data_IF_933180925236
#
_entry.id   IF_933180925236
#
_cell.length_a   1.000
_cell.length_b   1.000
_cell.length_c   1.000
_cell.angle_alpha   90.00
_cell.angle_beta   90.00
_cell.angle_gamma   90.00
#
_symmetry.space_group_name_H-M   'P 1'
#
loop_
_entity.id
_entity.type
_entity.pdbx_description
1 polymer ?
#
# COMPACT_ATOMS: atom_id res chain seq x y z
N UNK A 1 -0.28 -11.49 21.19
CA UNK A 1 -0.50 -12.82 21.27
C UNK A 1 0.77 -13.63 21.05
N UNK A 2 1.09 -14.26 21.66
CA UNK A 2 2.21 -15.06 22.43
C UNK A 2 1.64 -16.49 22.10
N UNK A 3 0.73 -17.02 21.88
CA UNK A 3 0.33 -18.15 21.85
C UNK A 3 -0.86 -18.54 20.81
N UNK A 4 -0.63 -18.59 19.86
CA UNK A 4 -1.21 -18.91 18.72
C UNK A 4 -1.59 -20.38 18.69
N UNK A 5 -2.85 -20.67 18.00
CA UNK A 5 -3.54 -22.05 18.43
C UNK A 5 -5.03 -22.30 17.27
N UNK A 6 -4.35 -23.41 16.32
CA UNK A 6 -4.74 -23.42 15.15
C UNK A 6 -6.31 -24.08 15.35
N UNK A 7 -7.61 -23.94 14.98
CA UNK A 7 -8.94 -24.36 15.34
C UNK A 7 -9.37 -24.03 16.40
N UNK A 8 -9.05 -22.19 17.08
CA UNK A 8 -9.48 -21.92 18.39
C UNK A 8 -9.54 -20.57 18.26
N UNK A 9 -10.54 -19.70 18.81
CA UNK A 9 -10.35 -18.21 19.07
C UNK A 9 -9.37 -17.55 19.64
N UNK A 10 -8.38 -17.21 18.70
CA UNK A 10 -6.52 -16.10 19.12
C UNK A 10 -7.31 -14.90 19.45
N UNK A 11 -6.81 -14.06 20.66
CA UNK A 11 -7.17 -12.36 20.63
C UNK A 11 -5.72 -11.98 20.52
N UNK A 12 -5.64 -11.24 20.42
CA UNK A 12 -4.68 -10.36 20.22
C UNK A 12 -4.33 -9.28 21.61
N UNK A 13 -2.99 -9.52 22.20
CA UNK A 13 -2.84 -8.88 23.47
C UNK A 13 -2.06 -7.10 22.88
N UNK A 14 -2.13 -6.78 21.78
CA UNK A 14 -1.82 -5.62 20.84
C UNK A 14 -1.72 -5.44 19.23
N UNK A 15 -2.13 -4.42 19.10
CA UNK A 15 -2.70 -4.14 17.63
C UNK A 15 -2.04 -2.87 17.24
N UNK A 16 -1.61 -2.91 16.05
CA UNK A 16 -0.69 -1.27 15.24
C UNK A 16 -1.35 -2.02 13.74
N UNK A 17 -1.68 -0.50 13.17
CA UNK A 17 -2.44 -0.44 12.11
C UNK A 17 -1.46 0.67 11.34
N UNK A 18 -0.60 0.19 10.41
CA UNK A 18 0.20 1.05 9.89
C UNK A 18 -0.37 0.97 8.01
N UNK A 19 -0.23 2.12 7.26
CA UNK A 19 -0.08 2.45 5.66
C UNK A 19 0.98 1.26 5.22
N UNK A 20 1.26 0.41 4.81
CA UNK A 20 1.93 -0.31 3.88
C UNK A 20 1.97 -0.55 2.98
N UNK A 21 2.94 -1.61 1.98
CA UNK A 21 3.53 -1.38 0.81
C UNK A 21 4.83 -1.05 0.58
N UNK A 22 5.53 -1.65 0.10
CA UNK A 22 7.31 -1.41 -0.76
C UNK A 22 7.27 0.24 -1.09
N UNK A 23 6.42 0.70 -1.32
CA UNK A 23 6.61 2.03 -2.47
C UNK A 23 6.16 3.16 -1.29
N UNK A 24 5.21 2.63 -0.16
CA UNK A 24 5.19 3.67 0.76
C UNK A 24 5.95 3.59 2.10
N UNK A 25 6.26 2.24 2.14
CA UNK A 25 7.99 2.32 2.87
C UNK A 25 8.62 3.24 2.42
N UNK A 26 9.38 2.59 1.07
CA UNK A 26 9.96 3.95 0.51
C UNK A 26 9.93 5.54 0.93
N UNK A 27 8.72 5.82 0.65
CA UNK A 27 8.38 7.26 0.87
C UNK A 27 8.78 7.79 2.29
N UNK A 28 8.17 6.55 3.34
CA UNK A 28 8.29 7.04 4.44
C UNK A 28 9.73 6.97 5.24
N UNK A 29 10.26 6.57 4.76
CA UNK A 29 12.14 6.73 5.08
C UNK A 29 12.37 8.06 4.33
N UNK A 30 11.78 8.65 3.21
CA UNK A 30 12.80 9.61 2.18
C UNK A 30 12.57 10.84 2.73
N UNK A 31 10.74 10.65 3.46
CA UNK A 31 10.41 12.10 4.63
C UNK A 31 10.78 12.12 6.08
N UNK A 32 11.40 10.58 6.59
CA UNK A 32 12.24 10.99 7.64
C UNK A 32 13.41 11.44 7.44
N UNK A 33 14.31 11.44 6.39
CA UNK A 33 15.35 12.00 5.78
C UNK A 33 15.22 13.71 5.31
N UNK A 34 13.91 13.83 5.64
CA UNK A 34 13.49 15.36 4.82
C UNK A 34 13.68 15.23 3.27
N UNK A 35 13.47 14.29 2.81
CA UNK A 35 13.31 14.38 0.98
C UNK A 35 12.33 13.91 0.49
N UNK A 36 10.98 14.94 -0.14
CA UNK A 36 10.30 14.90 -0.56
C UNK A 36 9.94 14.01 -1.62
N UNK A 37 8.45 13.05 -1.72
CA UNK A 37 8.24 12.11 -2.40
C UNK A 37 6.96 12.11 -2.26
N UNK A 38 6.64 11.46 -3.75
CA UNK A 38 4.68 11.19 -4.21
C UNK A 38 4.82 10.19 -4.28
N UNK A 39 3.86 9.41 -3.56
CA UNK A 39 3.09 7.87 -3.50
C UNK A 39 2.60 7.77 -4.89
N UNK A 40 2.84 6.55 -5.87
CA UNK A 40 1.83 6.23 -6.71
C UNK A 40 1.27 4.98 -6.80
N UNK A 41 0.08 4.84 -7.46
CA UNK A 41 -0.67 3.21 -7.00
C UNK A 41 -1.91 3.68 -6.94
N UNK A 42 -2.99 2.40 -6.90
CA UNK A 42 -4.58 2.22 -6.51
C UNK A 42 -4.92 2.24 -5.78
N UNK A 43 -5.45 3.27 -5.12
CA UNK A 43 -6.59 3.08 -3.60
C UNK A 43 -7.85 2.48 -4.05
N UNK A 44 -8.72 2.12 -3.18
CA UNK A 44 -10.19 1.50 -2.85
C UNK A 44 -10.80 1.45 -1.88
N UNK A 45 -11.74 2.23 -1.70
CA UNK A 45 -12.65 2.09 -0.92
C UNK A 45 -12.46 2.00 0.74
N UNK A 46 -13.28 2.18 1.49
CA UNK A 46 -12.82 2.91 2.96
C UNK A 46 -11.28 2.39 3.44
N UNK A 47 -10.20 1.49 2.96
CA UNK A 47 -9.05 0.99 3.71
C UNK A 47 -8.06 1.81 2.39
N UNK A 48 -8.71 2.45 1.47
CA UNK A 48 -7.78 3.48 0.42
C UNK A 48 -7.89 4.83 1.29
N UNK A 49 -9.41 4.96 1.63
CA UNK A 49 -9.42 6.47 2.10
C UNK A 49 -8.38 6.42 2.95
N UNK A 50 -8.36 5.85 4.47
CA UNK A 50 -7.53 5.52 5.78
C UNK A 50 -5.81 5.77 4.98
N UNK A 51 -5.50 4.91 4.13
CA UNK A 51 -4.10 5.12 3.61
C UNK A 51 -3.89 6.33 3.03
N UNK A 52 -4.76 6.95 2.47
CA UNK A 52 -4.30 8.31 2.07
C UNK A 52 -4.48 9.31 2.74
N UNK A 53 -5.23 9.27 4.16
CA UNK A 53 -5.47 10.36 5.46
C UNK A 53 -4.02 10.39 5.84
N UNK A 54 -3.55 8.79 5.90
CA UNK A 54 -1.97 8.49 6.93
C UNK A 54 -1.01 9.37 6.07
N UNK A 55 -1.09 9.03 4.44
CA UNK A 55 0.02 9.62 3.95
C UNK A 55 -0.05 11.17 4.29
N UNK A 56 -1.28 11.70 4.01
CA UNK A 56 -0.76 13.06 4.22
C UNK A 56 -0.97 13.79 5.55
N UNK A 57 -1.15 13.07 6.78
CA UNK A 57 -0.43 13.13 7.99
C UNK A 57 1.24 13.22 7.88
N UNK A 58 1.65 12.42 7.26
CA UNK A 58 2.84 11.74 7.10
C UNK A 58 3.91 13.16 6.58
N UNK A 59 3.33 13.74 5.83
CA UNK A 59 3.44 14.71 4.50
C UNK A 59 4.03 14.32 3.15
N UNK A 60 3.42 13.32 2.83
CA UNK A 60 3.84 12.24 1.56
C UNK A 60 2.72 12.71 0.46
N UNK A 61 3.06 13.04 -0.58
CA UNK A 61 2.11 13.58 -1.73
C UNK A 61 1.16 12.33 -2.08
N UNK A 62 0.37 12.37 -2.46
CA UNK A 62 -0.89 11.23 -2.90
C UNK A 62 -1.12 11.46 -4.49
N UNK A 63 -0.25 10.52 -4.69
CA UNK A 63 -0.43 10.74 -6.57
C UNK A 63 -1.27 9.48 -7.01
N UNK A 64 -2.10 9.03 -6.05
CA UNK A 64 -2.67 7.29 -6.28
C UNK A 64 -4.03 7.75 -7.00
N UNK A 65 -4.22 6.62 -8.19
CA UNK A 65 -5.25 6.60 -8.70
C UNK A 65 -6.36 6.01 -7.95
N UNK A 66 -7.68 6.70 -7.38
CA UNK A 66 -8.87 5.64 -7.25
C UNK A 66 -9.73 5.38 -8.38
N UNK A 67 -10.13 4.38 -7.57
CA UNK A 67 -10.38 2.48 -8.07
C UNK A 67 -11.95 3.37 -7.92
N UNK A 68 -13.07 3.01 -8.19
CA UNK A 68 -14.15 3.05 -8.09
C UNK A 68 -14.78 1.77 -7.29
N UNK A 69 -14.53 0.53 -7.79
CA UNK A 69 -15.09 -0.83 -6.94
C UNK A 69 -13.83 -1.27 -6.08
N UNK A 70 -14.26 -1.84 -5.04
CA UNK A 70 -13.17 -2.81 -4.12
C UNK A 70 -13.10 -2.11 -2.88
N UNK A 71 -11.95 -2.58 -2.70
CA UNK A 71 -10.83 -1.71 -1.51
C UNK A 71 -9.53 -2.50 -1.55
N UNK A 72 -8.40 -1.34 -1.17
CA UNK A 72 -7.15 -1.70 -0.66
C UNK A 72 -6.97 -2.65 -0.18
N UNK A 73 -6.40 -3.39 -0.32
CA UNK A 73 -5.92 -4.85 0.59
C UNK A 73 -5.39 -4.62 2.14
N UNK A 74 -5.61 -5.61 2.78
CA UNK A 74 -5.28 -5.54 4.13
C UNK A 74 -4.54 -7.04 4.58
N UNK A 75 -3.45 -6.50 4.71
CA UNK A 75 -2.28 -7.77 4.92
C UNK A 75 -2.25 -7.86 6.63
N UNK A 76 -2.28 -8.75 7.52
CA UNK A 76 -2.10 -9.33 8.53
C UNK A 76 -1.00 -9.96 8.61
N UNK A 77 0.03 -9.29 10.06
CA UNK A 77 1.50 -9.51 10.46
C UNK A 77 1.20 -10.27 11.92
N UNK A 78 1.61 -11.43 12.30
CA UNK A 78 1.79 -11.84 13.55
C UNK A 78 2.89 -11.64 13.85
N UNK A 79 3.37 -11.09 14.96
CA UNK A 79 4.78 -10.83 15.13
C UNK A 79 5.30 -12.25 16.09
N UNK A 80 4.43 -12.95 16.87
CA UNK A 80 4.76 -13.56 17.59
C UNK A 80 4.95 -15.09 16.90
N UNK A 81 4.87 -15.32 15.60
CA UNK A 81 4.86 -16.40 14.94
C UNK A 81 5.72 -16.01 14.05
N UNK A 82 7.12 -16.31 13.85
CA UNK A 82 7.93 -15.94 12.72
C UNK A 82 7.84 -15.80 11.60
N UNK A 83 7.52 -14.24 11.34
CA UNK A 83 6.87 -13.51 10.59
C UNK A 83 5.89 -13.77 9.62
N UNK A 84 5.43 -14.76 10.46
CA UNK A 84 3.89 -14.93 9.49
C UNK A 84 2.92 -14.41 8.88
N UNK A 85 2.79 -13.91 8.03
CA UNK A 85 1.76 -12.99 7.34
C UNK A 85 0.88 -13.50 6.45
N UNK A 86 -0.42 -12.92 6.64
CA UNK A 86 -1.77 -13.05 5.81
C UNK A 86 -1.92 -11.73 4.74
N UNK A 87 -1.46 -11.91 3.60
CA UNK A 87 -2.23 -11.24 2.78
C UNK A 87 -3.16 -11.27 1.53
N UNK A 88 -4.23 -10.38 2.02
CA UNK A 88 -5.60 -10.01 1.62
C UNK A 88 -5.06 -9.67 -0.21
N UNK A 89 -5.59 -10.29 -0.86
CA UNK A 89 -6.46 -9.87 -2.63
C UNK A 89 -6.42 -8.27 -2.70
N UNK A 90 -5.80 -7.96 -3.35
CA UNK A 90 -6.34 -6.13 -4.08
C UNK A 90 -7.45 -6.09 -4.89
N UNK A 91 -8.23 -5.08 -5.33
CA UNK A 91 -8.53 -4.75 -5.67
C UNK A 91 -8.53 -5.31 -7.27
N UNK A 92 -9.67 -5.60 -8.48
CA UNK A 92 -9.02 -5.44 -9.73
C UNK A 92 -8.79 -4.01 -10.10
N UNK A 93 -7.97 -3.72 -10.77
CA UNK A 93 -7.83 -2.37 -11.89
C UNK A 93 -8.14 -2.67 -13.33
N UNK A 94 -8.88 -1.92 -13.33
CA UNK A 94 -9.67 -1.88 -14.46
C UNK A 94 -8.33 -0.96 -15.77
N UNK A 95 -7.87 -1.40 -17.14
CA UNK A 95 -7.69 -1.09 -18.06
C UNK A 95 -7.36 0.10 -17.87
N UNK A 96 -8.42 1.21 -18.31
CA UNK A 96 -8.48 2.86 -18.00
C UNK A 96 -7.53 3.28 -16.85
N UNK A 97 -7.35 2.57 -15.71
CA UNK A 97 -7.04 2.76 -14.64
C UNK A 97 -5.37 2.64 -14.78
N UNK A 98 -4.96 1.39 -15.43
CA UNK A 98 -3.75 1.14 -15.69
C UNK A 98 -3.22 2.17 -16.88
N UNK A 99 -3.98 2.77 -17.56
CA UNK A 99 -3.65 3.70 -18.83
C UNK A 99 -3.24 5.41 -18.02
N UNK A 100 -3.72 5.59 -16.85
CA UNK A 100 -3.89 7.06 -16.44
C UNK A 100 -2.69 6.69 -15.24
N UNK A 101 -2.34 6.19 -15.03
CA UNK A 101 -1.26 5.56 -14.31
C UNK A 101 0.31 6.00 -15.50
N UNK A 102 0.30 4.76 -16.22
CA UNK A 102 0.81 5.78 -17.45
C UNK A 102 1.24 6.86 -17.96
N UNK A 103 -0.10 7.66 -17.69
CA UNK A 103 0.49 9.18 -18.38
C UNK A 103 1.02 9.84 -17.04
N UNK A 104 0.65 9.28 -15.48
CA UNK A 104 1.38 9.85 -14.66
C UNK A 104 2.90 9.86 -15.13
N UNK A 105 3.14 8.36 -15.70
CA UNK A 105 4.71 8.18 -15.42
C UNK A 105 5.44 8.51 -16.72
N UNK A 106 4.46 8.89 -17.64
CA UNK A 106 4.90 9.54 -18.80
C UNK A 106 5.30 11.36 -18.90
N UNK A 107 4.33 11.83 -17.39
CA UNK A 107 4.54 13.37 -17.11
C UNK A 107 6.02 12.95 -16.44
N UNK A 108 6.97 12.39 -16.06
CA UNK A 108 8.22 12.38 -15.82
C UNK A 108 8.89 12.66 -16.72
N UNK A 109 10.07 13.92 -15.92
CA UNK A 109 11.13 14.70 -16.69
C UNK A 109 12.31 14.01 -16.24
N UNK A 110 13.20 14.65 -16.70
CA UNK A 110 14.91 14.57 -16.53
C UNK A 110 14.97 15.12 -15.17
N UNK A 111 15.69 14.13 -14.41
CA UNK A 111 16.49 14.80 -12.88
C UNK A 111 15.23 14.33 -11.82
N UNK A 112 13.71 13.48 -12.66
CA UNK A 112 12.61 12.59 -11.11
C UNK A 112 13.43 11.76 -11.61
N UNK A 113 13.34 10.88 -9.77
CA UNK A 113 13.83 9.90 -9.73
C UNK A 113 12.50 8.66 -9.58
N UNK A 114 12.19 7.59 -10.36
CA UNK A 114 10.85 6.41 -10.18
C UNK A 114 11.93 5.59 -8.94
N UNK A 115 10.79 4.82 -8.02
CA UNK A 115 11.01 3.92 -7.40
C UNK A 115 10.06 2.50 -7.90
N UNK A 116 10.45 2.14 -8.13
CA UNK A 116 9.15 0.64 -8.92
C UNK A 116 9.79 0.15 -7.88
N UNK A 117 8.04 -0.50 -7.06
CA UNK A 117 8.41 -1.61 -5.96
C UNK A 117 7.49 -1.91 -5.10
N UNK A 118 7.29 -3.26 -5.17
CA UNK A 118 5.74 -3.92 -4.86
C UNK A 118 5.81 -4.93 -5.19
N UNK A 119 4.15 -5.38 -5.18
CA UNK A 119 3.66 -6.28 -5.89
C UNK A 119 2.33 -5.99 -7.03
N UNK A 120 2.45 -6.98 -8.10
CA UNK A 120 1.54 -6.43 -9.39
C UNK A 120 0.21 -7.47 -8.83
N UNK A 121 -0.94 -7.32 -8.70
CA UNK A 121 -2.33 -7.93 -8.55
C UNK A 121 -2.10 -8.49 -9.52
N UNK A 122 -2.90 -10.01 -9.18
CA UNK A 122 -3.14 -11.22 -10.10
C UNK A 122 -3.92 -10.77 -11.71
N UNK A 123 -4.61 -9.65 -11.87
CA UNK A 123 -5.63 -9.30 -12.81
C UNK A 123 -5.00 -8.39 -13.52
N UNK A 124 -3.59 -8.36 -12.99
CA UNK A 124 -2.82 -7.24 -14.24
C UNK A 124 -1.31 -8.45 -14.79
N UNK A 125 -1.01 -8.08 -16.24
CA UNK A 125 0.17 -8.67 -16.64
C UNK A 125 1.41 -8.07 -16.14
N UNK A 126 2.11 -9.16 -16.09
CA UNK A 126 3.35 -8.54 -15.50
C UNK A 126 4.09 -7.81 -16.53
#
# INVERSE_FOLDING_TARGET
MEDFKLGLTNRTSSELMLPGGKGINVSTVLGNLGIESTALGFLAGFTGKEIAGRLDQMGIKNGCIWLEEGYSRINVKLKSIDGTEINGQGPEIPEKKVEELMKQLSALGEGDVLFLAGSIPSSMDR
#
